data_IF_899306283465
#
_entry.id   IF_899306283465
#
_cell.length_a   1.000
_cell.length_b   1.000
_cell.length_c   1.000
_cell.angle_alpha   90.00
_cell.angle_beta   90.00
_cell.angle_gamma   90.00
#
_symmetry.space_group_name_H-M   'P 1'
#
loop_
_entity.id
_entity.type
_entity.pdbx_description
1 polymer ?
#
# COMPACT_ATOMS: atom_id res chain seq x y z
N UNK A 1 9.95 -10.04 8.72
CA UNK A 1 8.21 -10.50 8.75
C UNK A 1 7.69 -11.04 7.34
N UNK A 2 6.73 -11.14 7.24
CA UNK A 2 6.07 -12.12 6.09
C UNK A 2 5.46 -11.24 5.18
N UNK A 3 5.25 -11.92 4.12
CA UNK A 3 4.22 -11.39 3.03
C UNK A 3 3.12 -10.80 3.92
N UNK A 4 2.51 -9.60 3.33
CA UNK A 4 1.04 -9.30 3.47
C UNK A 4 0.47 -9.39 2.07
N UNK A 5 -1.12 -9.37 1.88
CA UNK A 5 -1.66 -8.77 1.56
C UNK A 5 -2.51 -7.71 1.42
N UNK A 6 -3.32 -6.47 1.14
CA UNK A 6 -3.78 -5.50 1.49
C UNK A 6 -5.73 -5.86 0.11
N UNK A 7 -6.45 -5.80 1.30
CA UNK A 7 -7.56 -5.84 0.31
C UNK A 7 -8.64 -4.89 0.92
N UNK A 8 -9.05 -3.76 -0.33
CA UNK A 8 -9.84 -2.56 -0.53
C UNK A 8 -11.16 -3.19 -0.01
N UNK A 9 -11.92 -2.18 0.42
CA UNK A 9 -13.28 -2.37 0.64
C UNK A 9 -14.11 -3.11 -0.52
N UNK A 10 -13.74 -2.68 -1.48
CA UNK A 10 -14.48 -3.26 -3.30
C UNK A 10 -14.05 -4.66 -3.14
N UNK A 11 -13.33 -5.20 -2.24
CA UNK A 11 -12.73 -6.82 -2.56
C UNK A 11 -11.49 -6.70 -3.57
N UNK A 12 -11.13 -6.06 -4.27
CA UNK A 12 -9.89 -6.14 -4.93
C UNK A 12 -8.66 -6.16 -3.78
N UNK A 13 -7.73 -6.69 -4.37
CA UNK A 13 -6.46 -6.59 -3.72
C UNK A 13 -5.33 -5.49 -4.20
N UNK A 14 -4.54 -4.52 -3.36
CA UNK A 14 -3.75 -3.94 -3.56
C UNK A 14 -2.43 -4.61 -4.91
N UNK A 15 -2.00 -4.31 -5.58
CA UNK A 15 -0.76 -4.99 -6.71
C UNK A 15 0.26 -4.32 -7.31
N UNK A 16 1.20 -4.89 -7.52
CA UNK A 16 2.43 -3.97 -7.90
C UNK A 16 3.12 -4.68 -9.04
N UNK A 17 2.47 -3.75 -10.56
CA UNK A 17 2.85 -4.71 -11.85
C UNK A 17 3.41 -3.23 -12.97
N UNK A 18 4.41 -3.76 -13.47
CA UNK A 18 4.58 -2.57 -14.25
C UNK A 18 5.10 -1.39 -14.25
N UNK A 19 5.53 -1.35 -12.76
CA UNK A 19 5.77 0.02 -12.16
C UNK A 19 4.67 0.91 -11.61
N UNK A 20 3.85 0.76 -11.40
CA UNK A 20 2.75 0.86 -11.00
C UNK A 20 1.92 0.29 -9.78
N UNK A 21 1.15 0.84 -8.78
CA UNK A 21 0.42 0.08 -7.99
C UNK A 21 -0.99 0.37 -8.33
N UNK A 22 -1.34 -1.06 -8.33
CA UNK A 22 -2.80 -0.84 -9.26
C UNK A 22 -3.77 -1.42 -8.47
N UNK A 23 -5.02 -2.01 -8.36
CA UNK A 23 -5.71 -2.98 -7.78
C UNK A 23 -6.08 -4.32 -8.96
N UNK A 24 -5.95 -5.57 -8.50
CA UNK A 24 -5.98 -6.81 -8.81
C UNK A 24 -7.53 -7.16 -8.24
N UNK A 25 -8.17 -8.17 -9.34
CA UNK A 25 -9.95 -8.50 -8.37
C UNK A 25 -9.49 -9.88 -8.38
N UNK A 26 -10.21 -10.46 -7.48
CA UNK A 26 -10.86 -12.04 -6.99
C UNK A 26 -9.93 -12.54 -6.09
N UNK A 27 -8.12 -12.35 -6.44
CA UNK A 27 -7.53 -13.33 -5.83
C UNK A 27 -5.73 -12.74 -5.63
N UNK A 28 -5.43 -13.05 -4.66
CA UNK A 28 -3.86 -12.38 -4.12
C UNK A 28 -3.11 -13.50 -4.92
N UNK A 29 -2.51 -13.17 -5.39
CA UNK A 29 -1.18 -13.59 -6.62
C UNK A 29 0.07 -13.10 -6.01
N UNK A 30 1.24 -13.41 -6.58
CA UNK A 30 2.74 -12.98 -6.19
C UNK A 30 2.52 -11.26 -6.28
N UNK A 31 1.77 -10.60 -6.97
CA UNK A 31 1.83 -9.01 -7.19
C UNK A 31 1.75 -8.61 -6.26
N UNK A 32 0.41 -9.32 -5.63
CA UNK A 32 -0.64 -8.83 -4.38
C UNK A 32 0.69 -8.88 -2.91
N UNK A 33 1.55 -9.30 -3.18
CA UNK A 33 2.22 -9.87 -2.02
C UNK A 33 3.37 -8.58 -2.01
N UNK A 34 3.17 -7.85 -0.57
CA UNK A 34 4.30 -6.83 0.10
C UNK A 34 4.99 -7.77 1.11
N UNK A 35 6.25 -7.54 0.86
CA UNK A 35 7.21 -7.69 1.56
C UNK A 35 7.07 -6.52 2.96
N UNK A 36 7.07 -6.79 4.53
CA UNK A 36 6.86 -5.58 5.27
C UNK A 36 8.64 -5.12 5.58
N UNK A 37 9.35 -4.49 5.15
CA UNK A 37 10.55 -4.25 6.00
C UNK A 37 10.64 -3.21 7.40
N UNK A 38 10.51 -3.13 8.36
CA UNK A 38 10.72 -1.86 9.09
C UNK A 38 11.69 -1.68 9.15
N UNK A 39 11.83 -0.43 9.62
CA UNK A 39 12.42 1.12 9.53
C UNK A 39 12.07 1.77 10.82
N UNK A 40 12.21 1.21 12.10
CA UNK A 40 11.79 2.04 13.29
C UNK A 40 10.33 1.81 13.82
N UNK A 41 10.02 2.97 13.72
CA UNK A 41 8.02 2.96 13.95
C UNK A 41 7.95 3.10 12.39
N UNK A 42 8.26 3.19 11.39
CA UNK A 42 7.76 3.14 9.96
C UNK A 42 7.87 1.53 9.20
N UNK A 43 7.10 1.65 8.33
CA UNK A 43 7.58 0.36 7.64
C UNK A 43 7.52 0.88 5.89
N UNK A 44 8.35 0.09 5.31
CA UNK A 44 8.65 0.13 3.87
C UNK A 44 7.98 -1.05 3.14
N UNK A 45 6.77 -0.91 1.93
CA UNK A 45 6.46 -2.14 1.86
C UNK A 45 6.79 -2.47 0.18
N UNK A 46 7.73 -3.68 0.09
CA UNK A 46 8.50 -3.94 -1.11
C UNK A 46 7.69 -4.98 -1.40
N UNK A 47 7.46 -4.47 -2.73
CA UNK A 47 6.79 -5.70 -3.90
C UNK A 47 7.62 -6.87 -4.31
N UNK A 48 6.89 -7.85 -5.09
CA UNK A 48 7.72 -9.21 -5.15
C UNK A 48 8.68 -8.86 -5.99
N UNK A 49 9.08 -8.28 -6.66
CA UNK A 49 9.88 -7.51 -8.09
C UNK A 49 10.91 -6.89 -7.66
N UNK A 50 10.92 -6.56 -5.79
CA UNK A 50 12.14 -5.96 -4.79
C UNK A 50 11.84 -4.45 -5.38
N UNK A 51 10.85 -3.66 -5.65
CA UNK A 51 10.51 -2.48 -5.51
C UNK A 51 9.89 -2.08 -4.66
N UNK A 52 9.75 -0.30 -4.22
CA UNK A 52 8.91 -0.05 -2.80
C UNK A 52 8.16 0.86 -3.33
N UNK A 53 6.77 0.47 -2.63
CA UNK A 53 5.96 1.48 -2.67
C UNK A 53 6.21 2.80 -2.35
N UNK A 54 6.04 4.01 -3.08
CA UNK A 54 6.13 5.30 -2.38
C UNK A 54 5.06 6.19 -2.96
N UNK A 55 5.14 7.56 -2.00
CA UNK A 55 4.51 8.85 -2.38
C UNK A 55 5.35 10.37 -2.64
N UNK A 56 4.98 10.28 -4.29
CA UNK A 56 5.93 11.65 -4.58
C UNK A 56 5.33 12.95 -4.11
N UNK A 57 5.42 13.94 -4.38
CA UNK A 57 5.39 15.41 -3.48
C UNK A 57 4.03 15.55 -4.21
N UNK A 58 3.54 15.72 -5.32
CA UNK A 58 2.47 15.59 -6.22
C UNK A 58 1.25 14.47 -6.39
N UNK A 59 1.76 13.92 -4.92
CA UNK A 59 0.84 13.06 -4.58
C UNK A 59 0.09 11.96 -4.98
N UNK A 60 0.80 11.26 -5.80
CA UNK A 60 1.56 10.03 -6.75
C UNK A 60 1.58 9.01 -6.16
N UNK A 61 1.28 7.57 -6.28
CA UNK A 61 1.60 6.85 -5.80
C UNK A 61 2.59 5.80 -7.27
N UNK A 62 3.89 5.45 -6.63
CA UNK A 62 4.93 5.07 -7.76
C UNK A 62 5.57 3.76 -7.06
N UNK A 63 6.55 3.27 -7.92
CA UNK A 63 7.34 1.86 -7.21
C UNK A 63 8.39 2.40 -7.94
N UNK A 64 9.37 2.48 -6.83
CA UNK A 64 11.08 2.59 -6.66
C UNK A 64 11.36 1.21 -6.67
N UNK A 65 12.95 1.75 -7.68
CA UNK A 65 14.23 0.80 -6.99
C UNK A 65 14.81 0.88 -5.74
N UNK A 66 14.57 2.20 -5.12
CA UNK A 66 15.30 2.67 -4.11
C UNK A 66 14.09 2.92 -2.74
N UNK A 67 15.11 2.67 -1.74
CA UNK A 67 14.13 3.01 -0.62
C UNK A 67 14.32 4.85 -0.23
N UNK A 68 13.18 5.90 -0.53
CA UNK A 68 13.44 7.32 -0.79
C UNK A 68 13.40 7.61 0.32
N UNK A 69 13.98 7.32 1.28
CA UNK A 69 13.28 7.74 3.40
C UNK A 69 11.92 8.05 3.13
N UNK A 70 11.84 9.15 3.74
CA UNK A 70 10.34 9.32 3.77
C UNK A 70 9.17 9.18 2.42
N UNK A 71 9.27 9.29 1.58
CA UNK A 71 8.53 8.76 0.36
C UNK A 71 8.01 7.25 0.34
N UNK A 72 8.83 6.35 0.65
CA UNK A 72 9.16 5.16 0.73
C UNK A 72 8.83 4.24 2.40
N UNK A 73 8.62 5.20 2.90
CA UNK A 73 8.35 5.29 4.72
C UNK A 73 6.45 5.28 4.89
N UNK A 74 5.98 4.28 5.71
CA UNK A 74 4.60 4.07 5.94
C UNK A 74 4.34 3.71 7.22
N UNK A 75 3.41 4.59 7.85
CA UNK A 75 2.70 4.33 9.23
C UNK A 75 1.65 3.17 8.75
N UNK A 76 1.73 1.60 9.37
CA UNK A 76 0.43 0.78 8.90
C UNK A 76 -0.41 1.42 10.84
N UNK A 77 -1.50 1.75 10.31
CA UNK A 77 -2.41 2.00 11.59
C UNK A 77 -3.70 1.16 10.98
N UNK A 78 -3.58 0.31 12.26
CA UNK A 78 -4.38 -0.65 12.54
C UNK A 78 -5.80 0.04 13.56
N UNK A 79 -7.08 -0.14 12.83
CA UNK A 79 -8.25 -0.27 13.07
C UNK A 79 -9.46 -0.85 13.17
N UNK A 80 -9.42 -1.38 14.47
CA UNK A 80 -11.21 -2.39 14.05
C UNK A 80 -10.96 -3.37 13.73
N UNK A 81 -9.13 -4.18 13.14
CA UNK A 81 -8.94 -5.44 12.15
C UNK A 81 -8.98 -5.00 11.31
N UNK A 82 -9.11 -3.61 10.89
CA UNK A 82 -8.49 -3.00 9.74
C UNK A 82 -7.14 -2.49 9.94
N UNK A 83 -6.55 -1.95 8.50
CA UNK A 83 -5.23 -1.39 8.73
C UNK A 83 -5.65 -0.06 7.31
N UNK A 84 -4.85 1.17 7.74
CA UNK A 84 -4.50 2.14 6.52
C UNK A 84 -3.12 2.83 6.60
N UNK A 85 -3.21 2.57 5.17
CA UNK A 85 -1.36 2.74 5.10
C UNK A 85 -1.11 4.15 4.49
N UNK A 86 -0.46 5.15 5.36
CA UNK A 86 -0.25 6.17 5.39
C UNK A 86 0.86 6.57 5.47
N UNK A 87 1.64 7.25 4.28
CA UNK A 87 2.81 8.05 3.75
C UNK A 87 3.05 9.14 4.48
N UNK A 88 4.36 9.77 3.70
CA UNK A 88 4.60 11.03 2.78
C UNK A 88 3.38 11.89 2.86
N UNK A 89 3.50 13.37 3.91
CA UNK A 89 2.62 13.91 3.99
C UNK A 89 1.09 14.08 4.92
N UNK A 90 1.34 13.05 5.50
CA UNK A 90 0.54 12.14 6.30
C UNK A 90 -1.08 11.71 5.10
N UNK A 91 -0.65 11.47 3.54
CA UNK A 91 -1.61 10.76 2.44
C UNK A 91 -1.42 9.67 3.65
N UNK A 92 -2.64 8.99 3.03
CA UNK A 92 -3.38 7.23 2.98
C UNK A 92 -3.24 7.00 1.84
N UNK A 93 -2.75 5.74 1.82
CA UNK A 93 -3.01 4.88 -0.29
C UNK A 93 -4.71 4.59 0.51
N UNK A 94 -5.43 4.91 -0.79
CA UNK A 94 -6.76 4.89 -1.16
C UNK A 94 -7.29 4.47 -2.27
N UNK A 95 -8.42 3.69 -2.22
CA UNK A 95 -8.93 2.88 -3.41
C UNK A 95 -10.05 3.14 -3.82
N UNK A 96 -10.66 3.71 -4.78
CA UNK A 96 -12.15 4.06 -5.19
C UNK A 96 -13.11 2.82 -5.03
N UNK A 97 -14.38 3.33 -5.55
CA UNK A 97 -15.50 2.38 -5.92
C UNK A 97 -15.30 1.17 -6.94
N UNK A 98 -14.15 2.32 -8.04
CA UNK A 98 -13.92 1.87 -9.85
C UNK A 98 -12.49 0.65 -9.46
N UNK A 99 -11.18 0.56 -8.32
CA UNK A 99 -10.41 0.30 -8.32
C UNK A 99 -9.12 1.15 -8.44
N UNK A 100 -9.37 2.52 -8.77
CA UNK A 100 -8.48 3.25 -9.21
C UNK A 100 -7.33 3.64 -7.72
N UNK A 101 -6.10 3.33 -7.47
CA UNK A 101 -5.32 4.05 -6.57
C UNK A 101 -4.93 5.46 -6.93
N UNK A 102 -4.90 5.81 -5.43
CA UNK A 102 -4.86 7.17 -5.21
C UNK A 102 -4.32 7.30 -4.47
N UNK A 103 -4.05 8.98 -3.89
CA UNK A 103 -3.88 9.09 -2.31
C UNK A 103 -5.14 10.22 -1.57
N UNK A 104 -5.10 9.96 -0.27
CA UNK A 104 -6.68 10.73 0.51
C UNK A 104 -5.67 10.98 1.28
N UNK A 105 -6.18 12.24 1.99
CA UNK A 105 -6.23 13.33 3.39
C UNK A 105 -6.78 12.59 4.34
N UNK A 106 -7.88 11.60 3.58
CA UNK A 106 -9.12 11.44 5.03
C UNK A 106 -8.97 9.90 5.09
N UNK A 107 -8.84 9.29 6.55
CA UNK A 107 -8.98 8.35 6.81
C UNK A 107 -10.52 7.79 6.26
N UNK A 108 -10.85 7.58 5.26
CA UNK A 108 -12.40 7.18 5.34
C UNK A 108 -11.85 5.57 4.68
N UNK A 109 -13.44 5.08 4.28
CA UNK A 109 -13.28 3.52 3.86
C UNK A 109 -12.44 3.06 2.29
N UNK A 110 -12.41 3.89 2.26
CA UNK A 110 -11.27 4.21 0.35
C UNK A 110 -10.05 4.16 1.00
N UNK A 111 -9.58 4.21 1.94
CA UNK A 111 -8.03 4.68 2.92
C UNK A 111 -8.10 3.10 3.72
N UNK A 112 -8.88 2.58 3.75
CA UNK A 112 -9.02 0.99 4.79
C UNK A 112 -8.74 -0.31 3.96
N UNK A 113 -7.73 -1.37 4.51
CA UNK A 113 -7.76 -2.39 3.79
C UNK A 113 -8.15 -3.58 5.08
N UNK A 114 -8.08 -4.73 4.47
CA UNK A 114 -7.89 -6.04 5.11
C UNK A 114 -7.21 -6.67 5.12
N UNK A 115 -5.39 -6.71 6.06
CA UNK A 115 -4.33 -7.44 5.91
C UNK A 115 -4.86 -8.45 6.55
N UNK A 116 -4.22 -9.39 5.34
CA UNK A 116 -3.97 -10.51 5.27
C UNK A 116 -2.46 -10.87 5.18
N UNK A 117 -1.99 -11.99 6.29
CA UNK A 117 -0.63 -12.73 6.57
C UNK A 117 -0.67 -13.85 5.47
N UNK A 118 0.34 -13.61 5.46
CA UNK A 118 1.06 -14.98 3.81
C UNK A 118 2.04 -15.72 4.17
#
# INVERSE_FOLDING_TARGET
MGNRAFKAHNGHYLSAEHDHVKTHHGHHDHHTHFHIENHGSKVALRTHCGKYVSIGDHKQVYLSHHLHGDHSLFHLEHHHGKVSIKGHHHHYISVDGHGHVSTSHHHDHHATFEEHIL
#
